data_IF_579215574433
#
_entry.id   IF_579215574433
#
_cell.length_a   1.000
_cell.length_b   1.000
_cell.length_c   1.000
_cell.angle_alpha   90.00
_cell.angle_beta   90.00
_cell.angle_gamma   90.00
#
_symmetry.space_group_name_H-M   'P 1'
#
loop_
_entity.id
_entity.type
_entity.pdbx_description
1 polymer ?
#
# COMPACT_ATOMS: atom_id res chain seq x y z
N UNK A 1 6.94 -18.15 0.95
CA UNK A 1 6.14 -18.76 0.43
C UNK A 1 6.21 -20.06 0.30
N UNK A 2 4.99 -20.26 1.33
CA UNK A 2 4.07 -21.96 1.18
C UNK A 2 2.96 -22.02 0.14
N UNK A 3 3.46 -23.30 -0.55
CA UNK A 3 2.26 -23.32 -1.60
C UNK A 3 1.98 -22.28 -2.47
N UNK A 4 0.85 -21.82 -2.44
CA UNK A 4 0.40 -21.07 -3.61
C UNK A 4 0.11 -19.75 -2.47
N UNK A 5 0.50 -19.51 -1.35
CA UNK A 5 0.58 -18.77 -0.35
C UNK A 5 1.96 -17.94 -0.26
N UNK A 6 1.51 -16.30 -0.78
CA UNK A 6 2.95 -15.52 -0.41
C UNK A 6 2.73 -14.65 0.85
N UNK A 7 3.55 -14.95 1.78
CA UNK A 7 3.44 -13.67 3.23
C UNK A 7 4.80 -12.95 3.14
N UNK A 8 4.46 -11.38 2.75
CA UNK A 8 5.24 -10.46 2.80
C UNK A 8 5.14 -9.26 4.10
N UNK A 9 6.31 -9.12 4.56
CA UNK A 9 6.20 -7.55 5.76
C UNK A 9 7.84 -6.96 5.64
N UNK A 10 7.19 -5.82 5.36
CA UNK A 10 8.69 -4.85 4.92
C UNK A 10 8.16 -3.78 6.25
N UNK A 11 9.58 -3.03 6.59
CA UNK A 11 9.96 -2.11 7.63
C UNK A 11 10.71 -1.40 7.13
N UNK A 12 10.85 0.09 6.71
CA UNK A 12 11.63 1.59 6.37
C UNK A 12 11.02 2.33 7.48
N UNK A 13 12.37 2.95 7.50
CA UNK A 13 12.11 4.36 8.62
C UNK A 13 14.04 5.19 8.41
N UNK A 14 13.62 6.45 9.14
CA UNK A 14 14.73 7.51 9.13
C UNK A 14 15.36 6.98 10.18
N UNK A 15 17.27 6.79 9.83
CA UNK A 15 17.43 6.83 10.94
C UNK A 15 17.58 7.60 11.90
N UNK A 16 17.82 8.77 11.63
CA UNK A 16 17.50 10.01 12.26
C UNK A 16 16.17 11.35 11.91
N UNK A 17 15.83 11.91 12.46
CA UNK A 17 15.02 13.29 12.00
C UNK A 17 15.84 13.77 11.28
N UNK A 18 14.92 14.23 10.27
CA UNK A 18 14.85 15.70 9.41
C UNK A 18 14.98 16.78 9.83
N UNK A 19 15.82 17.63 9.05
CA UNK A 19 15.21 19.06 9.65
C UNK A 19 13.90 19.37 9.19
N UNK A 20 13.37 20.24 10.00
CA UNK A 20 11.80 20.87 10.19
C UNK A 20 11.98 21.65 8.82
N UNK A 21 12.49 22.45 8.37
CA UNK A 21 12.42 22.92 7.20
C UNK A 21 12.47 21.55 5.10
N UNK A 22 13.20 20.55 5.75
CA UNK A 22 12.92 20.06 5.12
C UNK A 22 12.26 18.37 5.03
N UNK A 23 11.45 17.88 6.16
CA UNK A 23 10.26 16.93 6.21
C UNK A 23 9.63 17.16 7.76
N UNK A 24 8.67 18.26 7.67
CA UNK A 24 7.69 18.62 9.61
C UNK A 24 7.09 17.92 9.46
N UNK A 25 6.87 17.64 10.97
CA UNK A 25 5.23 16.67 11.91
C UNK A 25 4.99 17.58 12.94
N UNK A 26 4.06 18.47 12.47
CA UNK A 26 4.17 19.59 13.75
C UNK A 26 5.43 20.85 13.57
N UNK A 27 5.34 21.39 14.52
CA UNK A 27 6.73 22.23 14.57
C UNK A 27 7.86 21.50 14.59
N UNK A 28 7.98 20.48 14.71
CA UNK A 28 9.29 19.34 14.39
C UNK A 28 9.79 18.78 13.26
N UNK A 29 10.85 18.47 13.31
CA UNK A 29 11.86 17.51 12.09
C UNK A 29 11.26 16.27 12.40
N UNK A 30 10.15 15.77 11.32
CA UNK A 30 9.98 14.18 11.60
C UNK A 30 11.11 13.17 11.03
N UNK A 31 10.95 12.36 11.91
CA UNK A 31 11.14 10.97 11.64
C UNK A 31 10.56 9.63 11.19
N UNK A 32 10.63 9.77 9.84
CA UNK A 32 9.16 9.08 9.44
C UNK A 32 9.29 7.13 8.88
N UNK A 33 8.77 6.80 9.80
CA UNK A 33 8.74 5.32 9.28
C UNK A 33 7.52 4.86 8.83
N UNK A 34 7.32 3.62 7.94
CA UNK A 34 6.31 2.51 7.16
C UNK A 34 6.60 1.21 7.40
N UNK A 35 5.58 0.65 7.89
CA UNK A 35 5.58 -1.16 7.43
C UNK A 35 4.46 -1.43 6.92
N UNK A 36 4.76 -2.25 6.17
CA UNK A 36 3.47 -3.13 5.76
C UNK A 36 3.62 -4.81 5.76
N UNK A 37 2.71 -5.30 5.69
CA UNK A 37 2.17 -6.73 5.55
C UNK A 37 1.66 -7.08 4.50
N UNK A 38 1.53 -8.00 3.78
CA UNK A 38 0.52 -9.10 2.51
C UNK A 38 0.70 -10.42 2.68
N UNK A 39 -0.65 -10.42 2.28
CA UNK A 39 -0.67 -12.04 1.98
C UNK A 39 -0.90 -11.95 0.79
N UNK A 40 -0.78 -13.13 -0.07
CA UNK A 40 -1.31 -12.82 -1.22
C UNK A 40 -1.49 -14.97 -1.50
N UNK A 41 -2.28 -15.15 -2.37
CA UNK A 41 -3.05 -16.42 -2.53
C UNK A 41 -3.01 -16.71 -4.04
N UNK A 42 -2.00 -17.81 -4.74
CA UNK A 42 -2.32 -18.19 -5.98
C UNK A 42 -3.04 -18.55 -6.83
N UNK A 43 -3.87 -18.20 -7.55
CA UNK A 43 -4.88 -19.20 -8.20
C UNK A 43 -4.87 -19.69 -9.73
N UNK A 44 -6.00 -20.69 -9.72
CA UNK A 44 -6.21 -20.73 -11.30
C UNK A 44 -7.82 -20.16 -11.59
N UNK A 45 -7.77 -19.56 -12.43
CA UNK A 45 -9.04 -18.82 -12.78
C UNK A 45 -9.55 -18.85 -14.39
N UNK A 46 -10.19 -20.02 -15.03
CA UNK A 46 -10.63 -20.52 -16.07
C UNK A 46 -9.60 -20.83 -17.00
N UNK A 47 -8.88 -21.48 -16.02
CA UNK A 47 -7.35 -21.83 -17.17
C UNK A 47 -5.75 -20.99 -17.05
N UNK A 48 -6.19 -19.97 -16.47
CA UNK A 48 -5.23 -19.04 -15.99
C UNK A 48 -4.96 -18.40 -14.98
N UNK A 49 -3.68 -18.08 -14.76
CA UNK A 49 -3.17 -17.45 -13.37
C UNK A 49 -3.79 -16.75 -12.46
N UNK A 50 -3.83 -16.52 -11.82
CA UNK A 50 -4.87 -15.59 -11.13
C UNK A 50 -3.73 -15.22 -9.77
N UNK A 51 -3.88 -13.93 -8.97
CA UNK A 51 -3.78 -13.50 -7.37
C UNK A 51 -4.79 -12.78 -6.88
N UNK A 52 -4.89 -13.36 -5.61
CA UNK A 52 -6.08 -12.34 -4.77
C UNK A 52 -4.72 -11.84 -3.77
N UNK A 53 -5.02 -10.63 -3.37
CA UNK A 53 -3.67 -10.00 -2.31
C UNK A 53 -4.79 -9.27 -1.64
N UNK A 54 -3.83 -9.24 -0.09
CA UNK A 54 -4.91 -8.16 1.09
C UNK A 54 -3.29 -7.90 1.75
N UNK A 55 -3.55 -6.29 1.88
CA UNK A 55 -2.25 -5.91 2.71
C UNK A 55 -2.85 -4.46 3.45
N UNK A 56 -1.99 -4.60 4.33
CA UNK A 56 -2.24 -3.60 5.61
C UNK A 56 -0.93 -2.66 5.92
N UNK A 57 -1.01 -1.38 5.86
CA UNK A 57 -0.36 -0.53 5.75
C UNK A 57 0.07 0.55 6.34
N UNK A 58 1.11 1.27 7.61
CA UNK A 58 0.82 2.05 8.69
C UNK A 58 2.41 3.33 8.08
N UNK A 59 1.88 4.26 8.57
CA UNK A 59 3.12 5.20 8.35
C UNK A 59 2.65 5.60 9.55
N UNK A 60 4.29 6.15 10.10
CA UNK A 60 4.75 7.57 11.09
C UNK A 60 5.23 8.55 10.51
N UNK A 61 4.53 9.79 10.94
CA UNK A 61 5.19 11.36 11.15
C UNK A 61 5.73 11.21 9.53
N UNK A 62 4.61 10.68 8.37
CA UNK A 62 5.22 11.16 7.18
C UNK A 62 4.25 12.04 6.50
N UNK A 63 3.35 12.48 7.46
CA UNK A 63 2.41 13.52 6.79
C UNK A 63 2.71 14.57 5.56
N UNK A 64 3.86 15.30 5.76
CA UNK A 64 5.08 15.77 4.97
C UNK A 64 5.21 15.13 3.43
N UNK A 65 5.46 13.81 3.20
CA UNK A 65 5.46 12.91 2.36
C UNK A 65 3.89 13.04 1.67
N UNK A 66 3.00 13.37 2.51
CA UNK A 66 2.00 12.76 1.80
C UNK A 66 1.31 11.53 1.63
N UNK A 67 1.58 10.54 2.98
CA UNK A 67 1.37 9.56 2.68
C UNK A 67 0.23 9.17 3.91
N UNK A 68 -1.06 7.96 3.93
CA UNK A 68 -1.63 8.32 4.50
C UNK A 68 -1.17 7.79 6.10
N UNK A 69 -1.79 7.62 6.90
CA UNK A 69 -1.61 6.92 8.34
C UNK A 69 -1.72 5.60 8.20
N UNK A 70 -2.86 5.02 7.53
CA UNK A 70 -3.26 3.55 7.33
C UNK A 70 -3.46 3.71 5.88
N UNK A 71 -3.32 2.16 5.11
CA UNK A 71 -4.04 2.02 4.19
C UNK A 71 -4.10 0.25 3.75
N UNK A 72 -5.38 0.03 3.76
CA UNK A 72 -5.61 -1.14 3.91
C UNK A 72 -5.98 -1.80 1.83
N UNK A 73 -5.48 -2.59 1.63
CA UNK A 73 -5.61 -3.14 0.37
C UNK A 73 -6.41 -4.47 0.23
N UNK A 74 -7.29 -4.51 -0.82
CA UNK A 74 -7.51 -5.44 -1.64
C UNK A 74 -7.75 -6.01 -3.09
N UNK A 75 -6.82 -6.87 -3.27
CA UNK A 75 -6.77 -6.82 -5.07
C UNK A 75 -6.42 -8.26 -5.37
N UNK A 76 -7.26 -8.37 -7.04
CA UNK A 76 -7.15 -8.98 -7.50
C UNK A 76 -6.49 -9.22 -8.89
N UNK A 77 -5.80 -9.97 -9.59
CA UNK A 77 -5.39 -9.84 -10.97
C UNK A 77 -5.55 -11.36 -11.54
N UNK A 78 -5.91 -11.37 -13.06
CA UNK A 78 -5.80 -12.59 -13.64
C UNK A 78 -4.93 -12.65 -15.26
N UNK A 79 -3.97 -13.28 -15.47
CA UNK A 79 -3.58 -13.45 -17.15
C UNK A 79 -4.85 -13.61 -17.80
N UNK A 80 -5.39 -12.92 -18.74
CA UNK A 80 -6.48 -12.40 -19.77
C UNK A 80 -6.17 -13.80 -20.69
N UNK A 81 -5.06 -13.34 -21.56
CA UNK A 81 -4.08 -13.70 -22.77
C UNK A 81 -2.90 -13.80 -22.52
N UNK A 82 -2.29 -14.74 -23.45
CA UNK A 82 -0.81 -14.99 -23.01
C UNK A 82 0.17 -13.15 -23.35
N UNK A 83 0.83 -12.89 -22.18
CA UNK A 83 0.87 -11.33 -22.41
C UNK A 83 0.17 -10.15 -22.05
N UNK A 84 -0.96 -10.38 -21.68
CA UNK A 84 -1.83 -10.18 -20.95
C UNK A 84 -2.60 -10.01 -19.97
N UNK A 85 -2.92 -9.23 -18.69
CA UNK A 85 -2.87 -9.64 -17.41
C UNK A 85 -4.06 -7.93 -17.12
N UNK A 86 -5.18 -8.34 -16.64
CA UNK A 86 -6.02 -7.79 -15.80
C UNK A 86 -5.70 -7.65 -14.62
N UNK A 87 -5.59 -6.40 -13.81
CA UNK A 87 -6.29 -5.83 -12.42
C UNK A 87 -7.12 -5.20 -11.98
N UNK A 88 -7.87 -6.14 -10.52
CA UNK A 88 -8.49 -4.79 -9.78
C UNK A 88 -8.23 -4.67 -8.45
N UNK A 89 -8.06 -3.63 -8.01
CA UNK A 89 -7.69 -3.46 -6.65
C UNK A 89 -8.76 -2.14 -5.97
N UNK A 90 -9.07 -2.36 -4.65
CA UNK A 90 -9.64 -1.49 -3.13
C UNK A 90 -9.30 -0.80 -2.89
N UNK A 91 -8.28 -0.01 -2.71
CA UNK A 91 -7.75 1.01 -1.28
C UNK A 91 -8.46 1.78 -0.52
N UNK A 92 -7.98 1.60 0.61
CA UNK A 92 -8.65 2.60 1.89
C UNK A 92 -7.93 3.04 2.92
N UNK A 93 -7.32 4.48 2.68
CA UNK A 93 -6.94 5.42 3.13
C UNK A 93 -7.55 6.51 4.22
N UNK A 94 -6.81 6.16 5.42
CA UNK A 94 -7.15 6.46 6.66
C UNK A 94 -6.04 8.26 6.67
N UNK A 95 -6.53 9.35 6.68
CA UNK A 95 -5.32 10.07 7.07
C UNK A 95 -5.10 10.17 8.44
N UNK A 96 -3.97 11.09 8.57
CA UNK A 96 -3.53 11.49 9.88
C UNK A 96 -4.78 12.34 10.73
N UNK A 97 -4.38 12.40 12.10
CA UNK A 97 -5.74 12.88 12.40
C UNK A 97 -5.33 14.18 12.90
N UNK A 98 -6.44 15.37 13.28
CA UNK A 98 -6.51 16.70 13.41
C UNK A 98 -5.30 17.19 14.24
N UNK A 99 -5.18 16.16 15.49
CA UNK A 99 -4.05 16.64 16.36
C UNK A 99 -2.64 16.37 15.90
N UNK A 100 -2.59 15.39 14.86
CA UNK A 100 -1.58 15.87 14.06
C UNK A 100 -1.45 16.27 12.91
N UNK A 101 -1.98 17.07 12.80
CA UNK A 101 -1.99 18.40 11.44
C UNK A 101 -2.85 17.52 10.05
N UNK A 102 -3.15 16.51 10.20
CA UNK A 102 -4.10 15.61 8.96
C UNK A 102 -5.47 16.13 9.26
N UNK A 103 -6.37 15.35 8.52
CA UNK A 103 -7.60 15.61 8.59
C UNK A 103 -8.62 14.84 9.56
N UNK A 104 -8.13 13.44 9.61
CA UNK A 104 -8.45 12.29 10.03
C UNK A 104 -10.14 11.60 9.29
N UNK A 105 -9.98 12.02 7.84
CA UNK A 105 -10.90 11.58 6.94
C UNK A 105 -10.09 9.97 6.14
N UNK A 106 -10.89 9.21 5.59
CA UNK A 106 -10.78 8.33 5.03
C UNK A 106 -10.86 8.56 3.41
N UNK A 107 -10.58 7.78 2.66
CA UNK A 107 -10.67 7.75 1.24
C UNK A 107 -10.33 6.37 0.62
N UNK A 108 -11.56 6.22 -0.33
CA UNK A 108 -11.81 4.91 -0.99
C UNK A 108 -11.08 5.04 -2.77
N UNK A 109 -10.90 3.97 -3.03
CA UNK A 109 -9.88 3.85 -4.52
C UNK A 109 -10.52 2.49 -5.33
N UNK A 110 -11.27 2.45 -6.62
CA UNK A 110 -10.94 1.58 -7.25
C UNK A 110 -9.94 1.91 -8.07
N UNK A 111 -8.91 0.94 -8.58
CA UNK A 111 -8.02 0.61 -9.77
C UNK A 111 -8.38 -0.70 -10.08
N UNK A 112 -8.83 -0.16 -12.08
CA UNK A 112 -8.69 -0.93 -13.14
C UNK A 112 -7.27 -1.07 -14.14
N UNK A 113 -6.84 -1.93 -13.67
CA UNK A 113 -5.39 -2.13 -14.85
C UNK A 113 -5.24 -3.13 -15.58
N UNK A 114 -4.94 -2.97 -16.64
CA UNK A 114 -4.46 -3.50 -18.32
C UNK A 114 -3.12 -3.54 -18.46
N UNK A 115 -2.38 -4.45 -18.08
CA UNK A 115 -0.91 -4.69 -18.59
C UNK A 115 -0.21 -5.79 -19.41
N UNK A 116 0.39 -5.31 -20.46
CA UNK A 116 0.88 -5.61 -21.70
C UNK A 116 2.09 -6.17 -21.86
N UNK A 117 2.58 -7.64 -21.53
CA UNK A 117 4.29 -7.80 -22.01
C UNK A 117 4.99 -8.12 -23.38
N UNK A 118 5.72 -7.63 -23.88
CA UNK A 118 6.13 -7.88 -25.21
C UNK A 118 7.48 -8.63 -25.49
#
# INVERSE_FOLDING_TARGET
RVGSITLLGEFLGAMDEFHADEVAFGDYGAKPSAWMVEAAYGFELAGKEATLAASYQQTNEALALELPKKRILLGVSAEVMEGLSLGVELARDTDYSVADGGTGEDSDTLTLQLAAEF
#
